data_IF_284740084730
#
_entry.id   IF_284740084730
#
_cell.length_a   1.000
_cell.length_b   1.000
_cell.length_c   1.000
_cell.angle_alpha   90.00
_cell.angle_beta   90.00
_cell.angle_gamma   90.00
#
_symmetry.space_group_name_H-M   'P 1'
#
loop_
_entity.id
_entity.type
_entity.pdbx_description
1 polymer ?
#
# COMPACT_ATOMS: atom_id res chain seq x y z
N UNK A 1 -4.09 7.88 -5.79
CA UNK A 1 -2.61 7.07 -5.71
C UNK A 1 -2.16 6.77 -4.33
N UNK A 2 -1.35 5.66 -4.63
CA UNK A 2 -0.32 5.13 -2.79
C UNK A 2 0.71 5.46 -3.69
N UNK A 3 1.62 5.47 -2.53
CA UNK A 3 3.14 5.64 -3.07
C UNK A 3 4.17 5.09 -1.63
N UNK A 4 4.81 4.66 -1.69
CA UNK A 4 5.59 4.01 -0.59
C UNK A 4 6.86 5.40 -0.15
N UNK A 5 6.57 5.82 0.85
CA UNK A 5 7.34 6.66 1.50
C UNK A 5 8.59 6.39 1.82
N UNK A 6 8.95 5.17 2.78
CA UNK A 6 10.07 4.54 3.23
C UNK A 6 9.40 2.81 3.61
N UNK A 7 11.01 2.24 3.96
CA UNK A 7 10.63 0.89 3.94
C UNK A 7 11.79 0.85 4.80
N UNK A 8 11.96 -0.50 6.18
CA UNK A 8 13.08 -1.16 6.94
C UNK A 8 12.63 -2.37 6.63
N UNK A 9 13.75 -3.19 6.72
CA UNK A 9 13.49 -4.63 6.20
C UNK A 9 13.84 -4.77 4.96
N UNK A 10 12.72 -5.99 4.59
CA UNK A 10 12.80 -6.35 3.38
C UNK A 10 11.75 -6.63 3.37
N UNK A 11 11.06 -5.79 2.15
CA UNK A 11 10.25 -5.05 2.28
C UNK A 11 9.51 -5.50 0.21
N UNK A 12 8.58 -5.88 -0.29
CA UNK A 12 8.44 -6.09 -2.18
C UNK A 12 8.74 -5.58 -3.17
N UNK A 13 8.75 -4.20 -2.66
CA UNK A 13 9.15 -2.70 -3.12
C UNK A 13 9.62 -1.67 -1.81
N UNK A 14 10.42 -0.90 -2.66
CA UNK A 14 10.86 0.38 -2.02
C UNK A 14 10.28 1.28 -1.84
N UNK A 15 10.93 2.16 -1.32
CA UNK A 15 10.50 3.97 -1.51
C UNK A 15 10.36 4.32 -2.87
N UNK A 16 9.32 5.44 -2.90
CA UNK A 16 8.92 5.61 -4.66
C UNK A 16 8.35 4.95 -5.44
N UNK A 17 8.12 3.29 -5.05
CA UNK A 17 6.92 2.59 -5.57
C UNK A 17 5.65 3.41 -5.40
N UNK A 18 5.12 3.17 -6.56
CA UNK A 18 3.50 3.86 -6.84
C UNK A 18 2.66 2.64 -7.41
N UNK A 19 1.46 2.79 -7.14
CA UNK A 19 0.10 2.38 -7.14
C UNK A 19 -0.72 3.20 -7.61
N UNK A 20 -1.43 3.24 -8.84
CA UNK A 20 -3.00 4.09 -8.90
C UNK A 20 -4.02 3.26 -8.88
N UNK A 21 -5.07 3.34 -8.13
CA UNK A 21 -6.80 2.76 -7.64
C UNK A 21 -7.25 3.45 -8.33
N UNK A 22 -8.22 3.78 -8.94
CA UNK A 22 -9.31 4.05 -9.97
C UNK A 22 -10.55 3.43 -8.92
N UNK A 23 -11.53 4.37 -9.04
CA UNK A 23 -12.82 4.11 -8.18
C UNK A 23 -13.44 3.03 -9.14
N UNK A 24 -13.09 2.38 -10.16
CA UNK A 24 -13.53 1.06 -10.63
C UNK A 24 -12.82 0.00 -10.22
N UNK A 25 -12.26 -0.02 -8.87
CA UNK A 25 -11.71 -1.34 -8.27
C UNK A 25 -10.08 -1.49 -9.71
N UNK A 26 -9.93 -0.80 -10.65
CA UNK A 26 -9.01 -0.97 -11.66
C UNK A 26 -7.97 -0.50 -11.14
N UNK A 27 -6.95 -0.79 -11.37
CA UNK A 27 -4.84 -0.55 -10.54
C UNK A 27 -3.97 -0.25 -11.73
N UNK A 28 -3.21 0.28 -11.61
CA UNK A 28 -1.82 0.66 -12.34
C UNK A 28 -0.57 0.82 -11.48
N UNK A 29 -0.12 -0.34 -11.78
CA UNK A 29 1.15 -0.45 -10.79
C UNK A 29 1.16 -1.20 -9.73
N UNK A 30 2.01 -1.27 -9.00
CA UNK A 30 1.98 -1.91 -7.74
C UNK A 30 2.76 -2.10 -6.82
N UNK A 31 2.49 -1.61 -5.44
CA UNK A 31 3.15 -1.89 -4.67
C UNK A 31 3.68 -2.86 -3.50
N UNK A 32 3.35 -3.80 -4.43
CA UNK A 32 3.82 -5.13 -3.62
C UNK A 32 2.95 -5.51 -1.90
N UNK A 33 2.92 -6.78 -1.83
CA UNK A 33 2.45 -7.35 -0.41
C UNK A 33 1.03 -8.13 -0.30
N UNK A 34 0.10 -8.25 -1.46
CA UNK A 34 -0.77 -9.43 -1.28
C UNK A 34 -1.93 -8.73 -0.60
N UNK A 35 -2.11 -9.23 0.76
CA UNK A 35 -3.32 -8.53 1.40
C UNK A 35 -2.92 -7.47 1.85
N UNK A 36 -1.82 -6.91 1.97
CA UNK A 36 -1.33 -5.24 2.56
C UNK A 36 -2.00 -4.46 1.39
N UNK A 37 -1.45 -5.20 0.12
CA UNK A 37 -1.75 -4.14 -1.05
C UNK A 37 -3.63 -3.68 -1.43
N UNK A 38 -4.40 -4.84 -0.95
CA UNK A 38 -5.59 -5.18 -1.08
C UNK A 38 -6.44 -4.69 0.24
N UNK A 39 -5.83 -4.37 1.20
CA UNK A 39 -6.01 -3.21 2.22
C UNK A 39 -6.07 -2.11 2.33
N UNK A 40 -4.87 -1.58 1.43
CA UNK A 40 -4.58 -0.27 0.69
C UNK A 40 -5.09 -0.02 -0.23
N UNK A 41 -5.97 -0.59 -1.14
CA UNK A 41 -6.81 -0.90 -1.85
C UNK A 41 -8.06 -0.10 -1.54
N UNK A 42 -8.32 -0.47 -0.55
CA UNK A 42 -9.74 -0.30 0.38
C UNK A 42 -9.60 1.44 1.42
N UNK A 43 -8.39 1.64 1.54
CA UNK A 43 -8.12 3.06 2.18
C UNK A 43 -7.81 3.69 1.02
N UNK A 44 -7.40 3.73 -0.43
CA UNK A 44 -7.73 4.73 -1.41
C UNK A 44 -8.87 4.66 -1.97
N UNK A 45 -9.98 4.01 -1.95
CA UNK A 45 -11.36 4.56 -2.15
C UNK A 45 -11.67 5.55 -1.50
N UNK A 46 -11.73 5.36 0.15
CA UNK A 46 -11.81 5.95 0.87
C UNK A 46 -11.21 7.43 0.47
N UNK A 47 -10.44 7.53 0.37
CA UNK A 47 -9.52 8.77 0.27
C UNK A 47 -10.08 9.10 -1.02
N UNK A 48 -10.35 8.87 -2.24
CA UNK A 48 -10.77 9.25 -3.47
C UNK A 48 -12.32 9.75 -2.83
N UNK A 49 -13.48 9.33 -2.21
CA UNK A 49 -14.69 10.01 -1.58
C UNK A 49 -14.49 10.90 -1.24
N UNK A 50 -13.53 11.14 0.11
CA UNK A 50 -13.23 12.27 0.94
C UNK A 50 -12.44 12.90 0.33
N UNK A 51 -11.59 13.01 -0.25
CA UNK A 51 -10.71 13.71 -0.58
C UNK A 51 -9.44 14.37 0.51
N UNK A 52 -9.61 13.43 1.68
CA UNK A 52 -8.64 13.82 2.52
C UNK A 52 -7.60 12.74 2.37
N UNK A 53 -6.32 12.95 2.50
CA UNK A 53 -4.87 11.87 2.34
C UNK A 53 -4.81 11.09 3.41
N UNK A 54 -4.17 10.06 3.45
CA UNK A 54 -3.76 9.01 5.08
C UNK A 54 -2.48 8.93 4.52
N UNK A 55 -1.84 8.58 5.93
CA UNK A 55 -0.25 7.44 6.25
C UNK A 55 -0.64 6.80 6.79
N UNK A 56 -0.25 5.29 5.94
CA UNK A 56 -0.80 4.16 6.65
C UNK A 56 0.75 3.26 7.13
N UNK A 57 0.99 2.47 8.03
CA UNK A 57 2.27 1.86 8.15
C UNK A 57 1.41 0.68 7.80
N UNK A 58 2.16 -0.49 7.13
CA UNK A 58 2.57 -1.61 6.98
C UNK A 58 3.07 -2.58 7.58
N UNK A 59 3.27 -3.56 8.52
CA UNK A 59 3.88 -4.46 9.25
C UNK A 59 3.87 -5.57 8.49
N UNK A 60 4.91 -6.54 8.16
CA UNK A 60 5.14 -7.78 7.18
C UNK A 60 5.95 -8.29 7.76
N UNK A 61 6.12 -8.36 8.91
CA UNK A 61 6.64 -9.00 10.52
C UNK A 61 5.96 -10.32 11.23
N UNK A 62 4.79 -9.74 11.16
CA UNK A 62 3.74 -10.72 11.96
C UNK A 62 3.78 -12.24 11.88
N UNK A 63 3.35 -12.96 12.37
CA UNK A 63 3.29 -14.80 12.23
C UNK A 63 2.04 -14.70 11.10
N UNK A 64 0.84 -14.32 11.10
CA UNK A 64 -0.18 -14.17 10.08
C UNK A 64 0.67 -13.78 8.75
N UNK A 65 1.37 -12.93 8.95
CA UNK A 65 2.02 -13.12 7.29
C UNK A 65 3.13 -14.04 6.84
N UNK A 66 3.58 -14.56 7.62
CA UNK A 66 3.99 -15.89 7.75
C UNK A 66 3.45 -16.71 7.02
N UNK A 67 2.17 -17.08 7.53
CA UNK A 67 1.04 -18.11 7.38
C UNK A 67 0.51 -17.57 5.85
N UNK A 68 0.81 -16.62 5.33
CA UNK A 68 -0.13 -16.15 4.04
C UNK A 68 1.43 -16.05 2.96
N UNK A 69 2.54 -16.04 3.49
CA UNK A 69 3.29 -16.63 2.49
C UNK A 69 4.44 -15.26 2.41
N UNK A 70 3.87 -14.03 2.80
CA UNK A 70 4.10 -12.96 2.79
C UNK A 70 5.59 -12.81 3.90
N UNK A 71 6.42 -13.38 3.90
CA UNK A 71 7.58 -13.54 4.38
C UNK A 71 8.95 -12.41 3.77
N UNK A 72 8.04 -11.29 3.63
CA UNK A 72 9.10 -9.99 3.31
C UNK A 72 9.77 -9.79 4.45
N UNK A 73 9.42 -9.96 5.81
CA UNK A 73 9.83 -9.42 7.13
C UNK A 73 10.45 -7.81 7.98
N UNK A 74 9.50 -7.12 6.62
CA UNK A 74 9.78 -5.49 7.03
C UNK A 74 8.36 -4.78 7.05
N UNK A 75 8.76 -3.69 6.87
CA UNK A 75 8.17 -2.57 7.45
C UNK A 75 8.05 -1.10 6.38
N UNK A 76 6.68 -0.96 5.55
CA UNK A 76 6.29 0.25 4.79
C UNK A 76 5.86 1.41 5.71
N UNK A 77 5.94 2.01 5.01
CA UNK A 77 5.31 3.47 5.37
C UNK A 77 4.64 3.70 3.69
N UNK A 78 3.64 4.04 3.76
CA UNK A 78 2.77 4.49 2.65
C UNK A 78 1.96 5.65 2.79
N UNK A 79 2.05 6.54 1.93
CA UNK A 79 1.19 8.00 1.43
C UNK A 79 0.05 7.21 0.54
N UNK A 80 -1.55 7.40 1.11
CA UNK A 80 -2.47 6.89 -0.05
C UNK A 80 -3.02 8.68 -0.39
N UNK A 81 -3.24 8.93 -1.49
CA UNK A 81 -3.65 11.10 -1.66
C UNK A 81 -4.39 10.78 -2.92
N UNK A 82 -5.62 11.70 -3.00
CA UNK A 82 -6.56 11.38 -4.26
C UNK A 82 -5.00 12.58 -5.12
N UNK A 83 -5.53 11.64 -6.41
CA UNK A 83 -4.41 11.96 -7.80
C UNK A 83 -5.86 12.92 -8.96
N UNK A 84 -5.56 14.58 -9.08
CA UNK A 84 -6.08 14.98 -9.81
C UNK A 84 -6.03 15.36 -10.64
N UNK A 85 -5.29 14.81 -11.68
CA UNK A 85 -5.11 15.04 -13.05
C UNK A 85 -6.21 14.28 -14.03
#
# INVERSE_FOLDING_TARGET
MITILGTKGSTPRKAGAKMIVYETGLIQGTIGGGCAEANLMQHAREVIRDGIYQIRHVDMTGKAAEEEGMVCGGVMQVLIERDDF
#
